data_IF_715764736696
#
_entry.id   IF_715764736696
#
_cell.length_a   1.000
_cell.length_b   1.000
_cell.length_c   1.000
_cell.angle_alpha   90.00
_cell.angle_beta   90.00
_cell.angle_gamma   90.00
#
_symmetry.space_group_name_H-M   'P 1'
#
loop_
_entity.id
_entity.type
_entity.pdbx_description
1 polymer ?
#
# COMPACT_ATOMS: atom_id res chain seq x y z
N UNK A 1 10.16 6.86 9.68
CA UNK A 1 8.73 7.62 9.83
C UNK A 1 7.90 6.78 9.38
N UNK A 2 6.82 5.89 9.86
CA UNK A 2 5.74 5.46 9.81
C UNK A 2 4.47 6.37 8.65
N UNK A 3 4.24 5.29 7.65
CA UNK A 3 3.16 6.63 7.29
C UNK A 3 2.00 6.39 7.75
N UNK A 4 0.74 7.41 7.71
CA UNK A 4 -0.66 7.42 8.27
C UNK A 4 -1.70 8.24 7.13
N UNK A 5 -2.73 8.25 7.46
CA UNK A 5 -4.30 8.90 7.06
C UNK A 5 -3.46 10.27 6.73
N UNK A 6 -3.99 10.76 6.17
CA UNK A 6 -3.81 11.94 5.55
C UNK A 6 -2.45 12.26 4.41
N UNK A 7 -1.13 11.71 4.67
CA UNK A 7 0.37 12.06 4.13
C UNK A 7 0.23 11.73 2.45
N UNK A 8 0.65 12.25 1.98
CA UNK A 8 0.67 12.33 0.59
C UNK A 8 2.18 11.59 0.53
N UNK A 9 1.63 10.75 -0.45
CA UNK A 9 2.35 9.25 -1.30
C UNK A 9 2.70 9.53 -2.50
N UNK A 10 3.93 9.18 -2.60
CA UNK A 10 4.15 8.27 -4.39
C UNK A 10 4.57 7.40 -4.41
N UNK A 11 3.59 6.25 -5.52
CA UNK A 11 3.87 5.22 -5.91
C UNK A 11 5.47 5.05 -6.23
N UNK A 12 6.18 4.02 -6.07
CA UNK A 12 7.73 3.57 -6.41
C UNK A 12 7.73 3.12 -7.36
N UNK A 13 6.61 2.30 -8.37
CA UNK A 13 6.35 2.05 -9.24
C UNK A 13 5.65 2.78 -10.27
N UNK A 14 5.10 3.11 -10.29
CA UNK A 14 4.30 4.53 -11.05
C UNK A 14 4.76 5.99 -11.38
N UNK A 15 5.73 6.38 -10.03
CA UNK A 15 5.54 7.78 -10.15
C UNK A 15 4.44 8.75 -9.46
N UNK A 16 2.76 8.23 -9.71
CA UNK A 16 2.06 8.84 -9.08
C UNK A 16 1.30 9.30 -7.98
N UNK A 17 1.27 10.21 -7.65
CA UNK A 17 0.43 11.04 -6.24
C UNK A 17 -0.47 10.32 -5.81
N UNK A 18 -1.09 9.83 -4.27
CA UNK A 18 -1.76 9.80 -4.02
C UNK A 18 -1.83 10.17 -2.75
N UNK A 19 -3.37 10.20 -2.00
CA UNK A 19 -3.40 10.40 -0.43
C UNK A 19 -3.65 9.23 0.64
N UNK A 20 -2.93 9.03 1.67
CA UNK A 20 -3.25 7.80 2.66
C UNK A 20 -4.83 8.03 2.86
N UNK A 21 -5.66 7.17 2.95
CA UNK A 21 -6.72 6.98 3.60
C UNK A 21 -7.07 5.96 4.51
N UNK A 22 -6.17 4.84 4.26
CA UNK A 22 -6.23 4.46 5.58
C UNK A 22 -5.24 3.39 5.80
N UNK A 23 -4.72 2.93 7.08
CA UNK A 23 -3.37 1.80 7.32
C UNK A 23 -3.91 0.82 8.23
N UNK A 24 -3.24 -0.07 7.34
CA UNK A 24 -3.55 -1.75 8.05
C UNK A 24 -2.87 -2.94 7.75
N UNK A 25 -3.11 -4.03 8.81
CA UNK A 25 -2.02 -4.86 8.27
C UNK A 25 -2.35 -5.95 7.48
N UNK A 26 -1.69 -6.70 6.28
CA UNK A 26 -2.64 -7.40 5.40
C UNK A 26 -1.23 -8.74 5.13
N UNK A 27 -2.20 -9.60 4.76
CA UNK A 27 -0.78 -10.44 4.10
C UNK A 27 -0.48 -10.31 2.55
N UNK A 28 0.10 -10.31 2.09
CA UNK A 28 0.78 -10.46 0.84
C UNK A 28 1.40 -11.72 0.43
N UNK A 29 1.29 -12.86 -1.14
CA UNK A 29 2.18 -13.53 -1.07
C UNK A 29 2.84 -13.11 -2.33
N UNK A 30 4.55 -12.84 -2.04
CA UNK A 30 5.10 -12.52 -3.25
C UNK A 30 5.75 -13.22 -3.89
N UNK A 31 5.53 -14.56 -3.95
CA UNK A 31 5.88 -15.63 -5.26
C UNK A 31 4.93 -16.52 -6.41
N UNK A 32 5.97 -16.51 -7.57
CA UNK A 32 5.08 -17.33 -8.64
C UNK A 32 4.44 -18.61 -8.35
N UNK A 33 4.29 -19.01 -7.25
CA UNK A 33 3.79 -20.15 -6.88
C UNK A 33 2.44 -20.07 -6.71
N UNK A 34 1.31 -20.71 -7.25
CA UNK A 34 -0.06 -20.17 -7.72
C UNK A 34 -0.77 -20.71 -6.47
N UNK A 35 -2.04 -20.56 -5.93
CA UNK A 35 -2.36 -20.48 -4.60
C UNK A 35 -3.36 -21.85 -4.11
N UNK A 36 -2.69 -22.29 -4.15
CA UNK A 36 -3.04 -24.27 -3.81
C UNK A 36 -2.20 -24.54 -2.94
N UNK A 37 -0.58 -24.21 -3.20
CA UNK A 37 -0.07 -24.69 -2.26
C UNK A 37 0.71 -23.23 -1.63
N UNK A 38 -0.20 -22.65 -1.02
CA UNK A 38 0.31 -21.48 -0.49
C UNK A 38 -0.26 -21.76 1.17
N UNK A 39 0.84 -21.94 2.12
CA UNK A 39 0.34 -22.27 3.45
C UNK A 39 0.43 -20.87 3.93
N UNK A 40 -0.93 -19.94 4.15
CA UNK A 40 -1.31 -18.81 4.75
C UNK A 40 -0.80 -18.66 6.12
N UNK A 41 -0.93 -19.45 6.49
CA UNK A 41 -0.42 -19.46 7.82
C UNK A 41 0.91 -18.99 8.41
N UNK A 42 1.79 -19.35 7.00
CA UNK A 42 3.32 -18.80 7.21
C UNK A 42 3.74 -17.67 6.89
N UNK A 43 2.32 -16.98 6.36
CA UNK A 43 2.79 -15.55 5.44
C UNK A 43 2.44 -14.47 6.46
N UNK A 44 3.20 -13.88 7.12
CA UNK A 44 3.29 -12.76 8.05
C UNK A 44 2.95 -11.45 7.36
N UNK A 45 1.68 -11.07 8.19
CA UNK A 45 1.29 -9.62 7.42
C UNK A 45 2.24 -8.71 7.48
N UNK A 46 1.96 -8.00 6.74
CA UNK A 46 2.71 -6.44 6.20
C UNK A 46 1.82 -5.48 6.30
N UNK A 47 2.60 -4.00 5.69
CA UNK A 47 1.88 -2.81 6.36
C UNK A 47 1.35 -2.87 4.96
N UNK A 48 0.20 -1.99 4.90
CA UNK A 48 -0.73 -1.67 3.72
C UNK A 48 -1.25 -0.16 4.27
N UNK A 49 -1.44 0.61 2.42
CA UNK A 49 -2.36 1.44 2.67
C UNK A 49 -3.05 1.24 2.04
N UNK A 50 -4.17 2.00 1.72
CA UNK A 50 -5.51 2.35 0.95
C UNK A 50 -5.26 3.60 0.50
N UNK A 51 -4.81 3.82 -0.87
CA UNK A 51 -4.45 5.17 -1.46
C UNK A 51 -5.45 5.76 -2.43
N UNK A 52 -5.58 7.16 -2.21
CA UNK A 52 -6.36 7.66 -3.35
C UNK A 52 -5.90 8.39 -4.14
N UNK A 53 -6.00 8.10 -5.37
CA UNK A 53 -4.97 8.08 -6.77
C UNK A 53 -5.58 9.55 -6.82
N UNK A 54 -4.68 10.64 -7.35
CA UNK A 54 -4.90 11.92 -8.28
C UNK A 54 -5.17 11.76 -9.58
N UNK A 55 -6.42 10.47 -9.90
CA UNK A 55 -6.79 10.45 -11.21
C UNK A 55 -8.09 11.28 -11.52
N UNK A 56 -8.84 11.77 -10.83
CA UNK A 56 -10.21 12.69 -10.83
C UNK A 56 -11.25 11.54 -10.64
N UNK A 57 -10.89 10.12 -10.67
CA UNK A 57 -11.96 9.39 -10.64
C UNK A 57 -12.60 8.45 -8.73
N UNK A 58 -11.78 8.90 -8.36
CA UNK A 58 -12.05 8.74 -6.41
C UNK A 58 -11.60 7.26 -6.34
N UNK A 59 -10.62 6.39 -7.31
CA UNK A 59 -10.13 5.07 -6.89
C UNK A 59 -9.34 4.90 -6.04
N UNK A 60 -9.18 4.20 -4.74
CA UNK A 60 -8.80 4.00 -4.10
C UNK A 60 -8.12 2.33 -4.02
N UNK A 61 -6.62 2.41 -4.22
CA UNK A 61 -5.96 0.78 -4.22
C UNK A 61 -5.49 0.50 -2.84
N UNK A 62 -5.85 -0.80 -3.10
CA UNK A 62 -4.89 -1.11 -1.79
C UNK A 62 -3.06 -1.50 -2.29
N UNK A 63 -2.14 -0.64 -1.20
CA UNK A 63 -0.66 -1.15 -1.68
C UNK A 63 -0.25 -1.00 -0.46
N UNK A 64 0.97 -2.18 -0.76
CA UNK A 64 1.69 -2.02 0.25
C UNK A 64 2.89 -1.06 0.51
N UNK A 65 2.70 -0.73 1.83
CA UNK A 65 3.86 0.43 2.12
C UNK A 65 4.78 0.79 2.00
N UNK A 66 6.09 -0.28 1.45
CA UNK A 66 7.21 -0.58 0.87
C UNK A 66 7.07 0.03 -1.22
N UNK A 67 6.36 -0.31 -1.34
CA UNK A 67 5.63 0.56 -2.51
C UNK A 67 5.74 1.79 -3.03
N UNK A 68 5.31 2.68 -1.57
CA UNK A 68 5.21 4.02 -1.28
C UNK A 68 6.15 4.74 -0.68
N UNK A 69 6.53 6.30 -1.14
CA UNK A 69 7.20 7.11 -0.20
C UNK A 69 6.55 8.34 0.07
N UNK A 70 6.79 8.61 1.20
CA UNK A 70 6.26 9.87 1.52
C UNK A 70 6.87 11.10 1.07
N UNK A 71 5.98 11.83 0.61
CA UNK A 71 6.05 13.06 -0.08
C UNK A 71 6.20 14.24 0.98
N UNK A 72 5.03 14.44 1.41
CA UNK A 72 5.01 15.54 2.54
C UNK A 72 3.88 14.76 3.72
N UNK A 73 5.11 15.24 4.54
CA UNK A 73 4.29 14.57 6.10
C UNK A 73 2.43 15.49 6.34
N UNK A 74 1.79 15.34 6.94
CA UNK A 74 0.43 15.67 7.56
C UNK A 74 0.58 15.74 8.65
N UNK A 75 0.70 16.47 9.43
CA UNK A 75 1.13 16.88 11.26
C UNK A 75 -0.20 16.40 12.01
#
# INVERSE_FOLDING_TARGET
MTMKVGDLVRSVVTGRLGVVARVFMHKLWESDTMGKKVNWSKVQPQPFADVAWNNGDGTVQKIPQKALEVVNESR
#
